data_IF_064736521696
#
_entry.id   IF_064736521696
#
_cell.length_a   1.000
_cell.length_b   1.000
_cell.length_c   1.000
_cell.angle_alpha   90.00
_cell.angle_beta   90.00
_cell.angle_gamma   90.00
#
_symmetry.space_group_name_H-M   'P 1'
#
loop_
_entity.id
_entity.type
_entity.pdbx_description
1 polymer ?
#
# COMPACT_ATOMS: atom_id res chain seq x y z
N UNK A 1 5.69 -2.06 -15.44
CA UNK A 1 5.54 -0.92 -16.46
C UNK A 1 5.63 -1.26 -17.26
N UNK A 2 5.25 -1.28 -18.02
CA UNK A 2 6.35 -1.30 -19.56
C UNK A 2 5.34 0.05 -20.47
N UNK A 3 5.74 1.05 -21.80
CA UNK A 3 5.51 2.04 -22.32
C UNK A 3 4.31 1.69 -23.14
N UNK A 4 4.50 0.28 -23.55
CA UNK A 4 3.43 -0.23 -24.20
C UNK A 4 2.33 -0.47 -23.55
N UNK A 5 2.05 -0.18 -22.36
CA UNK A 5 1.03 -0.38 -21.56
C UNK A 5 -0.04 0.15 -21.55
N UNK A 6 0.31 1.44 -21.69
CA UNK A 6 -0.51 2.83 -21.60
C UNK A 6 -0.36 3.42 -23.02
N UNK A 7 0.00 2.66 -24.11
CA UNK A 7 -0.65 3.00 -25.33
C UNK A 7 -2.03 2.62 -25.78
N UNK A 8 -2.64 2.07 -25.07
CA UNK A 8 -4.14 1.72 -25.54
C UNK A 8 -4.79 2.94 -25.85
N UNK A 9 -5.40 3.36 -27.14
CA UNK A 9 -6.67 4.63 -26.87
C UNK A 9 -7.51 3.76 -26.45
N UNK A 10 -8.51 3.91 -25.33
CA UNK A 10 -9.60 3.34 -25.40
C UNK A 10 -10.61 4.05 -25.95
N UNK A 11 -11.59 2.46 -26.93
CA UNK A 11 -12.57 2.59 -27.76
C UNK A 11 -13.79 3.14 -27.67
N UNK A 12 -13.92 3.64 -26.14
CA UNK A 12 -15.02 3.94 -25.23
C UNK A 12 -15.49 5.70 -26.28
N UNK A 13 -16.28 5.60 -26.68
CA UNK A 13 -17.30 6.94 -27.34
C UNK A 13 -17.65 7.99 -26.08
N UNK A 14 -16.37 8.77 -25.81
CA UNK A 14 -16.22 9.80 -24.89
C UNK A 14 -17.53 10.81 -24.99
N UNK A 15 -17.55 11.30 -26.09
CA UNK A 15 -18.65 12.25 -26.36
C UNK A 15 -19.83 11.99 -25.87
N UNK A 16 -20.11 10.01 -25.90
CA UNK A 16 -21.20 10.11 -25.69
C UNK A 16 -21.79 9.62 -24.18
N UNK A 17 -20.81 10.04 -23.10
CA UNK A 17 -20.25 9.58 -21.84
C UNK A 17 -20.61 10.91 -21.47
N UNK A 18 -20.02 11.95 -22.02
CA UNK A 18 -19.98 13.73 -21.92
C UNK A 18 -21.05 14.39 -21.65
N UNK A 19 -21.91 13.21 -22.67
CA UNK A 19 -23.31 14.16 -22.76
C UNK A 19 -24.83 13.64 -21.82
N UNK A 20 -24.21 12.52 -20.97
CA UNK A 20 -24.75 11.41 -20.45
C UNK A 20 -25.09 12.83 -18.76
N UNK A 21 -26.48 12.20 -18.88
CA UNK A 21 -27.05 12.95 -17.53
C UNK A 21 -27.31 12.26 -16.29
N UNK A 22 -27.13 13.00 -15.13
CA UNK A 22 -27.24 12.46 -14.13
C UNK A 22 -28.43 11.34 -13.74
N UNK A 23 -29.89 11.81 -14.18
CA UNK A 23 -30.51 10.39 -14.26
C UNK A 23 -30.63 9.69 -15.28
N UNK A 24 -29.91 9.45 -15.96
CA UNK A 24 -29.79 8.50 -16.99
C UNK A 24 -28.46 7.36 -16.40
N UNK A 25 -27.79 7.95 -15.32
CA UNK A 25 -26.89 6.93 -14.70
C UNK A 25 -27.56 5.97 -13.71
N UNK A 26 -27.41 4.16 -14.59
CA UNK A 26 -28.47 3.38 -13.89
C UNK A 26 -27.42 3.10 -12.37
N UNK A 27 -27.72 3.52 -10.85
CA UNK A 27 -26.95 3.01 -10.17
C UNK A 27 -27.69 1.92 -8.94
N UNK A 28 -28.91 1.56 -9.51
CA UNK A 28 -29.77 0.07 -8.67
C UNK A 28 -28.84 -0.84 -8.69
N UNK A 29 -27.82 -0.95 -8.98
CA UNK A 29 -26.62 -2.11 -8.62
C UNK A 29 -26.12 -2.12 -7.85
N UNK A 30 -26.05 -0.75 -7.05
CA UNK A 30 -24.76 -0.17 -5.73
C UNK A 30 -25.81 0.33 -4.93
N UNK A 31 -25.09 -0.29 -3.96
CA UNK A 31 -25.88 0.11 -2.54
C UNK A 31 -25.52 0.86 -1.95
N UNK A 32 -26.08 1.99 -1.03
CA UNK A 32 -26.10 3.41 -0.91
C UNK A 32 -24.90 3.75 -0.04
N UNK A 33 -24.02 4.17 -0.04
CA UNK A 33 -22.47 4.46 1.05
C UNK A 33 -23.17 5.76 2.34
N UNK A 34 -23.49 4.70 3.48
CA UNK A 34 -23.92 5.30 4.68
C UNK A 34 -23.53 5.41 5.39
N UNK A 35 -23.26 6.23 6.87
CA UNK A 35 -22.16 6.59 7.65
C UNK A 35 -21.96 5.37 8.56
N UNK A 36 -22.70 4.36 8.52
CA UNK A 36 -22.24 2.72 9.14
C UNK A 36 -21.25 2.50 8.32
N UNK A 37 -21.28 2.76 6.79
CA UNK A 37 -20.17 1.98 6.29
C UNK A 37 -18.97 2.75 6.34
N UNK A 38 -19.11 3.85 6.31
CA UNK A 38 -18.44 4.81 6.32
C UNK A 38 -17.23 4.30 7.98
N UNK A 39 -17.86 4.78 9.20
CA UNK A 39 -17.62 4.32 10.54
C UNK A 39 -16.55 2.87 10.78
N UNK A 40 -16.61 1.75 9.75
CA UNK A 40 -16.15 0.78 9.70
C UNK A 40 -14.78 1.36 9.12
N UNK A 41 -14.92 2.24 7.98
CA UNK A 41 -13.42 2.42 7.35
C UNK A 41 -12.13 2.82 7.93
N UNK A 42 -11.40 2.34 7.62
CA UNK A 42 -9.48 2.22 8.34
C UNK A 42 -9.25 2.87 7.71
N UNK A 43 -8.78 4.21 7.96
CA UNK A 43 -8.23 4.97 7.11
C UNK A 43 -6.20 4.16 7.41
N UNK A 44 -5.87 3.51 5.96
CA UNK A 44 -4.46 2.85 6.09
C UNK A 44 -3.56 3.83 5.65
N UNK A 45 -2.67 4.66 5.71
CA UNK A 45 -1.76 5.42 5.66
C UNK A 45 -0.72 4.26 5.70
N UNK A 46 0.36 4.37 4.68
CA UNK A 46 1.07 3.42 4.56
C UNK A 46 2.52 4.42 5.38
N UNK A 47 2.90 3.46 6.25
CA UNK A 47 3.91 3.66 7.08
C UNK A 47 4.95 4.23 6.30
N UNK A 48 5.94 5.74 6.00
CA UNK A 48 6.79 5.60 5.43
C UNK A 48 8.17 5.27 5.68
N UNK A 49 8.29 4.12 5.37
CA UNK A 49 9.58 3.20 5.46
C UNK A 49 11.22 4.38 5.21
N UNK A 50 11.51 4.50 6.29
CA UNK A 50 13.08 4.91 6.56
C UNK A 50 14.03 4.26 6.03
N UNK A 51 14.84 4.82 4.74
CA UNK A 51 16.28 3.94 5.21
C UNK A 51 17.36 4.50 5.78
N UNK A 52 17.72 3.73 6.95
CA UNK A 52 18.86 4.31 7.44
C UNK A 52 20.23 3.72 7.00
N UNK A 53 21.20 3.91 7.41
CA UNK A 53 22.73 3.30 7.16
C UNK A 53 22.71 2.90 8.61
N UNK A 54 22.83 1.74 8.89
CA UNK A 54 23.43 1.38 10.59
C UNK A 54 24.77 -0.21 10.39
N UNK A 55 25.54 0.73 11.26
CA UNK A 55 26.77 -0.04 11.72
C UNK A 55 26.32 -1.61 12.13
N UNK A 56 26.82 -3.11 11.87
CA UNK A 56 26.70 -3.55 12.67
C UNK A 56 27.87 -4.76 12.62
N UNK A 57 27.84 -5.35 13.60
CA UNK A 57 29.35 -6.30 13.78
C UNK A 57 28.90 -7.47 12.61
N UNK A 58 30.22 -8.28 12.42
CA UNK A 58 29.97 -8.97 11.02
C UNK A 58 29.71 -10.60 11.67
N UNK A 59 29.63 -10.87 12.84
CA UNK A 59 28.90 -11.83 13.32
C UNK A 59 27.11 -12.15 13.30
N UNK A 60 26.54 -10.73 14.04
CA UNK A 60 25.60 -10.62 13.87
C UNK A 60 24.75 -10.23 12.46
N UNK A 61 25.98 -9.80 11.26
CA UNK A 61 25.29 -9.80 9.96
C UNK A 61 25.02 -11.20 9.39
N UNK A 62 26.28 -11.75 9.67
CA UNK A 62 25.96 -13.33 8.57
C UNK A 62 25.25 -13.92 9.98
N UNK A 63 24.60 -14.01 10.84
CA UNK A 63 23.50 -14.49 11.40
C UNK A 63 22.01 -14.34 10.58
N UNK A 64 21.29 -12.99 10.46
CA UNK A 64 20.76 -12.42 9.52
C UNK A 64 20.87 -12.89 8.33
N UNK A 65 22.15 -12.58 7.83
CA UNK A 65 22.03 -13.29 6.17
C UNK A 65 21.96 -14.79 6.15
N UNK A 66 22.03 -15.51 7.88
CA UNK A 66 21.82 -17.31 7.36
C UNK A 66 20.38 -17.50 7.53
N UNK A 67 19.30 -16.49 7.63
CA UNK A 67 18.08 -16.67 7.59
C UNK A 67 17.06 -16.56 6.32
N UNK A 68 18.07 -16.72 5.54
CA UNK A 68 17.40 -16.41 4.00
C UNK A 68 17.27 -15.11 4.03
N UNK A 69 16.40 -14.83 2.42
CA UNK A 69 16.12 -13.32 2.05
C UNK A 69 14.94 -12.60 2.86
N UNK A 70 14.41 -13.09 3.53
CA UNK A 70 13.55 -11.89 4.56
C UNK A 70 14.75 -11.09 5.78
N UNK A 71 15.60 -11.22 5.84
CA UNK A 71 17.24 -10.74 6.82
C UNK A 71 16.79 -9.00 6.70
N UNK A 72 16.31 -8.40 6.03
CA UNK A 72 16.12 -6.67 6.24
C UNK A 72 14.83 -6.64 6.85
N UNK A 73 13.78 -7.70 6.64
CA UNK A 73 12.65 -7.85 7.82
C UNK A 73 12.89 -8.19 8.93
N UNK A 74 13.77 -9.47 9.36
CA UNK A 74 14.36 -9.65 10.64
C UNK A 74 14.95 -9.06 11.20
N UNK A 75 15.64 -8.22 10.83
CA UNK A 75 16.22 -7.19 11.51
C UNK A 75 15.75 -5.98 11.90
N UNK A 76 14.45 -5.38 10.79
CA UNK A 76 13.20 -4.54 10.84
C UNK A 76 12.97 -4.82 12.25
N UNK A 77 12.03 -5.87 11.94
CA UNK A 77 11.27 -6.35 13.57
C UNK A 77 12.39 -6.60 14.72
N UNK A 78 13.48 -6.94 14.71
CA UNK A 78 14.13 -6.87 15.77
C UNK A 78 14.69 -5.71 16.66
N UNK A 79 15.29 -4.52 15.78
CA UNK A 79 15.16 -3.13 15.79
C UNK A 79 13.71 -2.89 16.71
N UNK A 80 12.77 -3.14 16.05
CA UNK A 80 11.25 -2.81 16.94
C UNK A 80 10.71 -3.25 17.80
N UNK A 81 11.27 -4.43 18.50
CA UNK A 81 11.15 -5.10 19.34
C UNK A 81 11.75 -4.28 20.31
N UNK A 82 13.07 -4.25 20.28
CA UNK A 82 14.44 -3.43 21.00
C UNK A 82 13.72 -2.21 21.38
N UNK A 83 12.98 -1.77 20.19
CA UNK A 83 12.63 -0.02 21.24
C UNK A 83 11.53 0.26 21.25
N UNK A 84 10.42 -1.06 21.49
CA UNK A 84 9.16 -1.34 22.39
C UNK A 84 9.62 -1.68 23.69
N UNK A 85 10.51 -1.89 24.11
CA UNK A 85 11.15 -2.80 25.18
C UNK A 85 11.67 -2.01 25.65
N UNK A 86 12.19 -0.95 25.82
CA UNK A 86 12.76 0.00 26.18
C UNK A 86 11.64 1.42 26.12
N UNK A 87 10.72 1.43 25.67
CA UNK A 87 10.02 3.13 25.87
C UNK A 87 9.47 2.92 26.73
N UNK A 88 9.54 4.33 27.60
CA UNK A 88 9.23 5.19 28.75
C UNK A 88 7.67 5.58 28.67
#
# INVERSE_FOLDING_TARGET
>A
MNENDMNNTSETNWEKVDALTEEEIDTSDIPPLTEEFFSKSRWWKPVEKVNVLVQVDPETLAWFQSQGEDCEQKMSAALRIYAEAHKV
#
